data_IF_389404279899
#
_entry.id   IF_389404279899
#
_cell.length_a   1.000
_cell.length_b   1.000
_cell.length_c   1.000
_cell.angle_alpha   90.00
_cell.angle_beta   90.00
_cell.angle_gamma   90.00
#
_symmetry.space_group_name_H-M   'P 1'
#
loop_
_entity.id
_entity.type
_entity.pdbx_description
1 polymer ?
#
# COMPACT_ATOMS: atom_id res chain seq x y z
N UNK A 1 24.11 12.00 1.19
CA UNK A 1 22.66 10.99 0.92
C UNK A 1 22.25 10.47 2.50
N UNK A 2 21.06 10.50 2.94
CA UNK A 2 20.76 10.19 4.09
C UNK A 2 20.10 9.04 3.78
N UNK A 3 19.95 7.60 4.05
CA UNK A 3 19.49 6.61 3.97
C UNK A 3 17.91 6.94 5.34
N UNK A 4 17.29 5.94 4.28
CA UNK A 4 16.10 5.94 5.00
C UNK A 4 16.01 4.74 5.98
N UNK A 5 15.95 5.13 7.70
CA UNK A 5 16.04 4.34 8.49
C UNK A 5 15.11 3.22 8.24
N UNK A 6 15.79 1.98 8.12
CA UNK A 6 15.40 0.41 8.37
C UNK A 6 15.13 -0.44 9.01
N UNK A 7 14.50 -1.18 9.35
CA UNK A 7 14.53 -2.45 10.51
C UNK A 7 15.56 -3.21 10.52
N UNK A 8 16.48 -3.51 11.06
CA UNK A 8 17.76 -4.57 11.57
C UNK A 8 17.67 -5.90 11.96
N UNK A 9 16.11 -6.16 13.10
CA UNK A 9 15.63 -6.95 13.11
C UNK A 9 15.77 -8.02 11.99
N UNK A 10 16.33 -9.24 11.73
CA UNK A 10 15.93 -9.99 11.12
C UNK A 10 14.44 -11.04 11.07
N UNK A 11 14.69 -10.78 12.30
CA UNK A 11 12.84 -11.82 12.67
C UNK A 11 11.87 -11.01 12.48
N UNK A 12 12.08 -10.09 11.86
CA UNK A 12 10.86 -9.03 11.52
C UNK A 12 10.31 -9.53 10.07
N UNK A 13 11.82 -9.19 9.24
CA UNK A 13 12.02 -9.44 7.80
C UNK A 13 11.69 -10.48 7.42
N UNK A 14 11.63 -11.75 8.14
CA UNK A 14 11.29 -12.94 8.20
C UNK A 14 9.79 -13.56 8.22
N UNK A 15 8.78 -12.68 8.83
CA UNK A 15 7.47 -12.62 9.33
C UNK A 15 7.17 -11.28 8.17
N UNK A 16 7.58 -11.07 7.33
CA UNK A 16 7.46 -10.27 5.82
C UNK A 16 7.10 -11.49 5.08
N UNK A 17 8.70 -11.76 4.87
CA UNK A 17 8.49 -13.23 3.50
C UNK A 17 7.72 -14.37 3.76
N UNK A 18 7.14 -14.85 5.52
CA UNK A 18 6.54 -15.32 5.68
C UNK A 18 4.96 -15.25 4.98
N UNK A 19 4.69 -13.73 5.18
CA UNK A 19 3.24 -13.18 4.74
C UNK A 19 3.00 -13.16 3.25
N UNK A 20 4.11 -12.76 2.91
CA UNK A 20 4.32 -12.93 1.25
C UNK A 20 4.30 -14.20 0.57
N UNK A 21 4.75 -15.40 1.07
CA UNK A 21 4.59 -16.13 0.81
C UNK A 21 3.23 -17.20 0.79
N UNK A 22 2.33 -17.06 1.91
CA UNK A 22 0.91 -17.56 1.91
C UNK A 22 0.22 -16.64 1.93
N UNK A 23 0.30 -15.80 1.04
CA UNK A 23 -0.97 -14.59 0.69
C UNK A 23 -1.39 -15.12 -0.76
N UNK A 24 -2.05 -15.03 -1.47
CA UNK A 24 -3.11 -14.98 -2.69
C UNK A 24 -3.06 -13.34 -3.19
N UNK A 25 -2.93 -12.82 -2.54
CA UNK A 25 -2.78 -10.65 -2.62
C UNK A 25 -2.27 -10.10 -1.48
N UNK A 26 -1.17 -9.57 -2.54
CA UNK A 26 -0.54 -8.85 -1.04
C UNK A 26 -1.49 -7.18 -1.23
N UNK A 27 -1.46 -6.28 -0.08
CA UNK A 27 -1.83 -5.17 0.02
C UNK A 27 -0.53 -4.30 0.78
N UNK A 28 -0.01 -3.63 0.00
CA UNK A 28 0.65 -2.49 0.71
C UNK A 28 -0.27 -1.60 0.84
N UNK A 29 -0.29 -1.00 2.01
CA UNK A 29 -1.14 0.32 2.84
C UNK A 29 0.12 1.04 2.78
N UNK A 30 0.05 2.55 1.69
CA UNK A 30 0.19 3.82 1.65
C UNK A 30 -0.04 4.78 2.61
N UNK A 31 0.50 5.55 2.78
CA UNK A 31 0.04 7.20 3.13
C UNK A 31 -0.17 8.10 1.85
N UNK A 32 -1.59 8.36 1.70
CA UNK A 32 -2.22 9.12 0.46
C UNK A 32 -1.94 10.10 0.23
N UNK A 33 -0.96 11.14 0.99
CA UNK A 33 -0.12 12.22 1.28
C UNK A 33 0.65 12.05 0.21
N UNK A 34 1.61 11.23 0.33
CA UNK A 34 3.14 10.99 -0.71
C UNK A 34 2.78 9.67 -0.69
N UNK A 35 2.29 8.68 -1.70
CA UNK A 35 2.14 7.41 -2.28
C UNK A 35 3.59 7.52 -3.10
N UNK A 36 3.96 7.87 -3.52
CA UNK A 36 5.37 7.38 -4.07
C UNK A 36 6.43 7.38 -3.29
N UNK A 37 6.48 8.05 -1.92
CA UNK A 37 7.90 8.23 -0.87
C UNK A 37 7.14 6.54 -0.07
N UNK A 38 5.88 6.45 0.37
CA UNK A 38 5.65 5.37 1.28
C UNK A 38 5.25 4.23 0.12
N UNK A 39 5.25 3.53 -0.88
CA UNK A 39 5.39 2.98 -1.88
C UNK A 39 6.82 1.94 -1.90
N UNK A 40 6.93 0.81 -2.07
CA UNK A 40 8.34 -0.66 -2.25
C UNK A 40 8.16 -0.94 -2.98
N UNK A 41 8.82 -0.36 -4.03
CA UNK A 41 8.85 -0.44 -6.13
C UNK A 41 9.33 -2.10 -5.81
N UNK A 42 10.55 -2.07 -4.99
CA UNK A 42 11.29 -3.25 -4.87
C UNK A 42 10.44 -4.39 -4.01
N UNK A 43 9.84 -4.45 -3.29
CA UNK A 43 8.70 -5.19 -2.73
C UNK A 43 7.94 -6.08 -4.00
N UNK A 44 7.23 -4.72 -4.55
CA UNK A 44 6.09 -4.99 -5.93
C UNK A 44 6.86 -5.49 -6.62
N UNK A 45 8.65 -5.37 -7.38
CA UNK A 45 9.45 -6.09 -8.03
C UNK A 45 9.66 -7.56 -7.73
N UNK A 46 9.87 -7.77 -6.60
CA UNK A 46 10.42 -9.20 -5.92
C UNK A 46 9.29 -10.30 -5.76
N UNK A 47 7.98 -9.36 -6.13
CA UNK A 47 6.87 -10.31 -5.68
C UNK A 47 6.47 -10.94 -6.79
N UNK A 48 6.48 -9.88 -7.79
CA UNK A 48 6.65 -10.05 -9.20
C UNK A 48 7.32 -11.53 -10.02
N UNK A 49 8.76 -11.08 -9.70
CA UNK A 49 9.78 -11.88 -9.95
C UNK A 49 9.59 -13.57 -9.36
N UNK A 50 9.02 -13.39 -8.57
CA UNK A 50 9.31 -14.81 -7.20
C UNK A 50 7.73 -15.38 -7.50
N UNK A 51 6.54 -14.97 -7.77
CA UNK A 51 5.27 -15.46 -7.56
C UNK A 51 4.74 -14.26 -8.49
N UNK A 52 4.62 -14.79 -9.54
CA UNK A 52 4.20 -13.95 -11.14
C UNK A 52 2.49 -14.14 -11.00
N UNK A 53 1.96 -15.38 -10.53
CA UNK A 53 0.58 -15.50 -10.22
C UNK A 53 -0.24 -14.53 -8.88
N UNK A 54 0.77 -13.88 -8.16
CA UNK A 54 0.08 -13.73 -7.13
C UNK A 54 -0.11 -11.92 -7.38
N UNK A 55 -1.30 -11.66 -6.73
CA UNK A 55 -1.99 -9.94 -7.09
C UNK A 55 -1.20 -9.04 -6.41
N UNK A 56 -0.58 -8.14 -6.48
CA UNK A 56 -0.36 -6.88 -5.64
C UNK A 56 -0.90 -5.57 -6.03
N UNK A 57 -1.54 -5.10 -5.13
CA UNK A 57 -2.44 -4.14 -4.57
C UNK A 57 -1.94 -2.77 -4.24
N UNK A 58 -2.52 -1.47 -3.86
CA UNK A 58 -2.32 -0.71 -2.95
C UNK A 58 -3.45 0.10 -2.30
N UNK A 59 -3.21 0.42 -1.20
CA UNK A 59 -4.49 0.53 -0.18
C UNK A 59 -3.81 2.21 0.19
N UNK A 60 -4.32 2.99 -0.27
CA UNK A 60 -3.92 4.41 -0.24
C UNK A 60 -5.19 4.77 1.49
N UNK A 61 -4.21 4.77 2.17
CA UNK A 61 -5.33 5.32 3.61
C UNK A 61 -4.39 6.92 3.82
N UNK A 62 -5.71 7.38 5.02
CA UNK A 62 -5.80 8.76 5.05
C UNK A 62 -6.07 9.36 3.70
N UNK A 63 -7.17 8.95 2.60
CA UNK A 63 -7.77 9.40 1.37
C UNK A 63 -8.64 10.69 1.70
N UNK A 64 -9.33 10.92 3.22
CA UNK A 64 -10.12 11.88 3.49
C UNK A 64 -8.94 13.63 2.89
N UNK A 65 -7.57 13.14 3.25
CA UNK A 65 -6.43 14.39 2.84
C UNK A 65 -6.85 14.74 1.62
N UNK A 66 -7.36 13.84 1.00
CA UNK A 66 -7.24 14.37 -0.97
C UNK A 66 -8.52 14.67 -1.40
N UNK A 67 -8.28 15.67 -2.26
CA UNK A 67 -9.96 16.29 -3.16
C UNK A 67 -10.05 14.78 -4.04
N UNK A 68 -11.18 15.07 -4.69
CA UNK A 68 -11.88 14.32 -5.68
C UNK A 68 -10.69 14.51 -6.93
N UNK A 69 -10.94 15.54 -7.13
CA UNK A 69 -9.68 15.74 -8.01
C UNK A 69 -8.33 14.76 -8.07
N UNK A 70 -7.81 15.25 -6.99
CA UNK A 70 -6.67 13.91 -6.17
C UNK A 70 -6.51 13.13 -6.95
N UNK A 71 -7.90 12.03 -6.09
CA UNK A 71 -8.12 11.03 -6.26
C UNK A 71 -8.43 10.49 -7.39
N UNK A 72 -8.65 11.16 -8.17
CA UNK A 72 -8.94 10.68 -9.51
C UNK A 72 -7.67 10.85 -10.68
N UNK A 73 -6.84 11.92 -9.87
CA UNK A 73 -5.20 11.79 -10.42
C UNK A 73 -4.39 10.83 -10.42
N UNK A 74 -4.28 10.79 -9.01
CA UNK A 74 -3.34 9.13 -8.21
C UNK A 74 -3.98 8.09 -8.95
N UNK A 75 -5.51 7.89 -8.99
CA UNK A 75 -5.79 6.51 -9.67
C UNK A 75 -5.63 6.50 -11.57
N UNK A 76 -5.42 7.57 -12.48
CA UNK A 76 -4.94 7.47 -13.45
C UNK A 76 -3.44 7.69 -13.60
N UNK A 77 -3.19 7.85 -12.54
CA UNK A 77 -1.60 7.63 -12.27
C UNK A 77 -1.00 6.29 -12.32
N UNK A 78 -1.54 5.58 -11.34
CA UNK A 78 -1.22 4.22 -10.78
C UNK A 78 -2.12 3.28 -11.95
N UNK A 79 -2.96 3.56 -12.44
CA UNK A 79 -3.34 3.14 -13.51
C UNK A 79 -2.09 2.73 -15.29
N UNK A 80 -1.89 3.83 -15.48
CA UNK A 80 -0.70 3.79 -15.76
C UNK A 80 1.02 3.14 -15.79
N UNK A 81 0.78 2.96 -14.65
CA UNK A 81 1.99 2.51 -14.02
C UNK A 81 1.36 0.71 -14.19
N UNK A 82 0.19 0.27 -14.02
CA UNK A 82 -0.09 -1.06 -14.17
C UNK A 82 0.04 -1.35 -12.40
N UNK A 83 -0.52 -0.47 -11.34
CA UNK A 83 -0.46 -0.91 -9.83
C UNK A 83 -2.34 -0.48 -9.54
N UNK A 84 -2.80 -1.87 -9.06
CA UNK A 84 -4.26 -1.88 -8.63
C UNK A 84 -4.13 -0.76 -7.37
N UNK A 85 -5.07 0.24 -7.01
CA UNK A 85 -4.88 1.06 -5.94
C UNK A 85 -6.69 1.03 -5.66
N UNK A 86 -7.26 1.51 -4.34
CA UNK A 86 -8.14 1.56 -3.35
C UNK A 86 -7.79 3.17 -2.21
N UNK A 87 -8.77 3.37 -2.23
CA UNK A 87 -9.06 4.94 -1.80
C UNK A 87 -9.29 4.28 -0.48
N UNK A 88 -8.89 4.32 1.00
CA UNK A 88 -9.65 4.28 2.10
C UNK A 88 -9.32 5.12 2.97
N UNK A 89 -10.26 5.51 4.43
CA UNK A 89 -10.00 6.42 4.84
C UNK A 89 -10.80 5.90 6.54
N UNK A 90 -9.48 5.19 7.30
CA UNK A 90 -9.27 4.61 8.47
C UNK A 90 -10.23 5.58 9.62
N UNK A 91 -9.93 6.69 9.43
CA UNK A 91 -10.44 7.59 10.49
C UNK A 91 -12.34 7.90 10.34
N UNK A 92 -12.42 7.89 8.87
CA UNK A 92 -14.34 7.55 8.72
C UNK A 92 -14.51 6.77 8.51
N UNK A 93 -14.35 5.48 8.46
CA UNK A 93 -14.49 3.88 8.76
C UNK A 93 -14.71 3.88 10.16
N UNK A 94 -13.74 4.66 11.29
CA UNK A 94 -13.90 4.62 13.01
C UNK A 94 -15.30 5.52 12.78
N UNK A 95 -15.36 6.56 12.53
CA UNK A 95 -16.60 7.56 12.74
C UNK A 95 -17.86 6.35 12.63
N UNK A 96 -17.82 5.65 11.24
CA UNK A 96 -18.70 5.40 10.60
C UNK A 96 -19.70 3.67 11.94
N UNK A 97 -18.06 3.11 12.44
CA UNK A 97 -18.59 2.21 13.50
C UNK A 97 -19.14 2.45 14.70
N UNK A 98 -18.55 3.72 15.42
CA UNK A 98 -19.21 4.42 16.24
C UNK A 98 -20.56 4.99 16.08
N UNK A 99 -21.33 5.44 14.78
CA UNK A 99 -22.61 5.29 14.41
C UNK A 99 -22.98 4.46 14.91
N UNK A 100 -22.91 3.56 14.32
CA UNK A 100 -23.85 2.08 14.10
C UNK A 100 -24.07 0.86 15.28
N UNK A 101 -23.23 1.49 16.35
CA UNK A 101 -22.81 0.56 17.40
C UNK A 101 -23.58 2.00 18.36
#
# INVERSE_FOLDING_TARGET
VVMTPYERNLDFWRQLWRCVERSDLLVQIVDARDPYFYRSRDLERYVRERFPAKRHMILMNKSDFLSPALRRRWAAHFLVVGVEVIFFSALRELHRQHRIT
#
